data_IF_689843926719
#
_entry.id   IF_689843926719
#
_cell.length_a   1.000
_cell.length_b   1.000
_cell.length_c   1.000
_cell.angle_alpha   90.00
_cell.angle_beta   90.00
_cell.angle_gamma   90.00
#
_symmetry.space_group_name_H-M   'P 1'
#
loop_
_entity.id
_entity.type
_entity.pdbx_description
1 polymer ?
#
# COMPACT_ATOMS: atom_id res chain seq x y z
N UNK A 1 2.73 -1.78 -22.81
CA UNK A 1 2.33 -2.25 -21.15
C UNK A 1 2.93 -3.63 -21.41
N UNK A 2 3.87 -3.97 -20.22
CA UNK A 2 4.36 -5.29 -20.03
C UNK A 2 3.39 -5.83 -19.04
N UNK A 3 3.08 -6.91 -20.12
CA UNK A 3 1.31 -7.55 -19.37
C UNK A 3 1.68 -8.43 -18.32
N UNK A 4 2.17 -7.82 -16.86
CA UNK A 4 1.87 -8.64 -16.00
C UNK A 4 1.15 -9.71 -16.10
N UNK A 5 1.64 -11.00 -15.87
CA UNK A 5 0.53 -12.47 -16.27
C UNK A 5 0.93 -12.83 -14.43
N UNK A 6 -0.02 -12.77 -13.63
CA UNK A 6 -0.28 -12.85 -12.88
C UNK A 6 -0.71 -14.69 -12.16
N UNK A 7 -0.80 -15.44 -14.04
CA UNK A 7 0.12 -16.63 -13.77
C UNK A 7 1.03 -17.52 -13.89
N UNK A 8 2.54 -16.43 -14.02
CA UNK A 8 3.53 -16.69 -13.55
C UNK A 8 3.93 -17.17 -11.86
N UNK A 9 3.57 -16.68 -11.36
CA UNK A 9 2.96 -16.48 -9.61
C UNK A 9 2.10 -17.50 -9.34
N UNK A 10 1.36 -18.60 -10.17
CA UNK A 10 0.62 -19.27 -9.60
C UNK A 10 0.07 -19.30 -8.14
N UNK A 11 -0.17 -20.02 -7.47
CA UNK A 11 -1.13 -19.38 -6.31
C UNK A 11 -0.20 -18.50 -5.38
N UNK A 12 1.05 -18.25 -5.79
CA UNK A 12 1.61 -17.17 -4.76
C UNK A 12 0.98 -15.77 -5.25
N UNK A 13 0.23 -15.68 -6.39
CA UNK A 13 -0.44 -14.49 -7.18
C UNK A 13 -1.50 -13.77 -6.48
N UNK A 14 -1.79 -14.49 -5.32
CA UNK A 14 -3.49 -13.57 -4.63
C UNK A 14 -2.55 -12.57 -3.35
N UNK A 15 -1.76 -13.68 -3.25
CA UNK A 15 -0.43 -12.88 -2.25
C UNK A 15 0.45 -11.57 -2.35
N UNK A 16 0.16 -11.37 -3.72
CA UNK A 16 1.16 -10.19 -4.46
C UNK A 16 0.69 -9.31 -5.13
N UNK A 17 -0.14 -9.30 -5.89
CA UNK A 17 -1.45 -8.67 -6.23
C UNK A 17 -3.23 -9.12 -6.35
N UNK A 18 -3.56 -8.19 -6.74
CA UNK A 18 -5.13 -8.34 -6.78
C UNK A 18 -5.05 -8.18 -8.17
N UNK A 19 -6.59 -9.37 -9.10
CA UNK A 19 -6.65 -9.29 -9.97
C UNK A 19 -7.08 -8.15 -10.59
N UNK A 20 -6.82 -7.57 -11.55
CA UNK A 20 -6.77 -6.29 -12.74
C UNK A 20 -8.41 -6.31 -12.02
N UNK A 21 -9.56 -6.92 -12.77
CA UNK A 21 -10.90 -6.64 -12.17
C UNK A 21 -11.41 -6.02 -11.07
N UNK A 22 -10.53 -6.85 -9.86
CA UNK A 22 -10.54 -6.23 -8.52
C UNK A 22 -10.32 -5.09 -8.02
N UNK A 23 -8.47 -4.66 -8.82
CA UNK A 23 -8.17 -3.20 -9.22
C UNK A 23 -9.24 -2.27 -9.91
N UNK A 24 -9.93 -2.60 -10.80
CA UNK A 24 -11.09 -1.49 -11.84
C UNK A 24 -11.68 -1.65 -10.85
N UNK A 25 -12.70 -2.93 -10.44
CA UNK A 25 -13.92 -1.79 -9.49
C UNK A 25 -13.28 -1.23 -8.23
N UNK A 26 -12.04 -1.38 -7.65
CA UNK A 26 -11.82 -0.21 -6.75
C UNK A 26 -11.20 1.08 -7.12
N UNK A 27 -11.40 1.23 -8.28
CA UNK A 27 -11.23 2.56 -8.91
C UNK A 27 -12.64 3.12 -9.18
N UNK A 28 -13.30 2.11 -9.16
CA UNK A 28 -15.07 2.65 -9.44
C UNK A 28 -15.56 3.39 -8.32
N UNK A 29 -15.08 2.94 -7.11
CA UNK A 29 -15.95 3.63 -5.95
C UNK A 29 -16.40 5.12 -5.73
N UNK A 30 -17.11 5.41 -5.82
CA UNK A 30 -17.48 7.01 -5.68
C UNK A 30 -16.98 7.37 -4.47
N UNK A 31 -16.07 8.49 -4.62
CA UNK A 31 -15.19 8.98 -3.55
C UNK A 31 -15.43 10.52 -3.66
N UNK A 32 -15.97 11.38 -2.74
CA UNK A 32 -15.95 12.84 -2.21
C UNK A 32 -14.33 12.44 -1.34
N UNK A 33 -13.70 13.51 -2.07
CA UNK A 33 -11.87 13.96 -1.50
C UNK A 33 -12.53 15.41 -0.40
N UNK A 34 -13.17 15.89 -0.69
CA UNK A 34 -13.29 16.70 0.29
C UNK A 34 -14.17 16.41 1.75
N UNK A 35 -14.93 15.19 1.58
CA UNK A 35 -15.99 14.79 2.62
C UNK A 35 -15.29 13.65 3.58
N UNK A 36 -14.23 13.30 3.24
CA UNK A 36 -14.24 12.27 3.82
C UNK A 36 -12.81 12.80 4.08
N UNK A 37 -12.20 12.29 5.38
CA UNK A 37 -10.94 12.37 5.96
C UNK A 37 -10.33 11.39 7.15
N UNK A 38 -9.29 11.66 7.30
CA UNK A 38 -8.84 10.75 8.64
C UNK A 38 -8.73 12.07 9.85
N UNK A 39 -9.08 11.25 10.91
CA UNK A 39 -8.52 12.04 11.93
C UNK A 39 -7.81 10.83 12.89
N UNK A 40 -6.72 11.69 14.47
CA UNK A 40 -6.52 10.59 15.24
C UNK A 40 -7.44 10.39 16.03
N UNK A 41 -6.89 9.03 16.66
CA UNK A 41 -7.70 8.08 17.37
C UNK A 41 -7.01 7.58 18.48
N UNK A 42 -7.00 7.50 19.57
CA UNK A 42 -6.46 6.63 21.35
C UNK A 42 -6.34 5.08 20.68
N UNK A 43 -7.38 4.41 19.92
CA UNK A 43 -7.32 3.48 19.74
C UNK A 43 -6.66 2.73 18.48
N UNK A 44 -7.27 3.16 17.75
CA UNK A 44 -7.14 2.60 16.02
C UNK A 44 -5.68 3.61 15.43
N UNK A 45 -5.14 4.57 16.25
CA UNK A 45 -4.22 5.74 15.95
C UNK A 45 -4.88 6.79 14.62
N UNK A 46 -5.44 6.31 13.90
CA UNK A 46 -5.76 6.91 12.68
C UNK A 46 -7.81 6.68 12.27
N UNK A 47 -8.74 6.96 12.07
CA UNK A 47 -10.00 7.09 11.91
C UNK A 47 -10.21 7.39 10.73
N UNK A 48 -11.38 6.75 9.94
CA UNK A 48 -11.88 7.53 8.90
C UNK A 48 -12.91 8.16 9.17
N UNK A 49 -13.44 9.52 8.87
CA UNK A 49 -14.62 10.25 8.80
C UNK A 49 -15.07 10.66 7.83
N UNK A 50 -16.61 11.28 7.92
CA UNK A 50 -17.10 12.21 6.98
C UNK A 50 -17.20 13.77 7.62
N UNK A 51 -16.75 14.91 7.23
CA UNK A 51 -17.05 16.13 7.40
C UNK A 51 -18.15 16.87 6.98
N UNK A 52 -18.68 17.43 7.99
CA UNK A 52 -20.27 17.56 7.86
C UNK A 52 -20.33 19.01 8.17
N UNK A 53 -19.69 19.71 8.94
CA UNK A 53 -19.98 21.13 9.10
C UNK A 53 -18.11 21.48 9.51
N UNK A 54 -18.11 22.82 9.10
CA UNK A 54 -16.93 23.40 8.92
C UNK A 54 -17.45 25.06 10.09
N UNK A 55 -17.14 24.95 11.16
CA UNK A 55 -17.37 25.98 12.08
C UNK A 55 -16.38 26.59 12.56
N UNK A 56 -15.58 27.97 11.87
CA UNK A 56 -14.68 28.07 11.75
C UNK A 56 -13.37 27.49 12.31
N UNK A 57 -12.35 27.33 13.22
CA UNK A 57 -11.01 26.30 14.12
C UNK A 57 -11.32 24.73 14.37
N UNK A 58 -12.75 24.73 14.20
CA UNK A 58 -13.85 23.66 14.67
C UNK A 58 -14.54 22.56 13.67
N UNK A 59 -14.30 21.25 13.48
CA UNK A 59 -14.84 20.69 12.20
C UNK A 59 -15.34 19.48 12.90
N UNK A 60 -16.85 19.53 12.47
CA UNK A 60 -17.88 18.68 12.90
C UNK A 60 -17.94 17.37 11.77
N UNK A 61 -17.22 16.16 12.23
CA UNK A 61 -16.88 15.17 11.58
C UNK A 61 -18.10 13.88 12.19
N UNK A 62 -18.54 12.88 10.90
CA UNK A 62 -19.53 11.62 11.64
C UNK A 62 -18.06 10.50 11.42
N UNK A 63 -18.00 10.09 12.30
CA UNK A 63 -17.40 8.34 12.00
C UNK A 63 -18.09 7.65 11.25
N UNK A 64 -17.51 6.14 11.05
CA UNK A 64 -18.08 5.52 10.32
C UNK A 64 -19.43 4.61 11.75
N UNK A 65 -19.04 4.85 12.51
CA UNK A 65 -20.25 4.02 13.49
C UNK A 65 -20.97 5.11 13.75
N UNK A 66 -21.26 6.06 12.83
CA UNK A 66 -22.79 7.10 13.49
C UNK A 66 -22.54 8.05 14.14
N UNK A 67 -21.28 7.93 14.92
CA UNK A 67 -20.81 8.99 16.53
C UNK A 67 -20.45 9.91 15.53
N UNK A 68 -20.58 11.26 15.97
CA UNK A 68 -20.39 12.89 15.63
C UNK A 68 -19.66 13.21 16.95
N UNK A 69 -18.38 13.81 16.19
CA UNK A 69 -17.15 14.33 16.88
C UNK A 69 -16.47 15.35 16.25
N UNK A 70 -15.99 16.63 17.35
CA UNK A 70 -15.96 17.98 16.93
C UNK A 70 -14.37 17.71 17.04
N UNK A 71 -12.97 17.67 16.11
CA UNK A 71 -11.84 18.23 16.00
C UNK A 71 -11.64 19.43 15.86
N UNK A 72 -10.66 19.60 16.00
CA UNK A 72 -9.83 20.84 15.30
C UNK A 72 -9.15 20.53 13.71
N UNK A 73 -9.26 21.95 13.05
CA UNK A 73 -9.18 21.67 11.63
C UNK A 73 -7.48 21.58 11.43
N UNK A 74 -6.67 21.62 12.18
CA UNK A 74 -5.25 21.45 12.07
C UNK A 74 -4.97 19.43 12.53
N UNK A 75 -5.76 18.97 12.85
CA UNK A 75 -6.15 17.29 13.24
C UNK A 75 -7.04 16.76 11.41
N UNK A 76 -7.10 17.30 10.88
CA UNK A 76 -7.67 16.58 9.21
C UNK A 76 -6.53 16.04 8.42
N UNK A 77 -6.48 14.91 8.50
CA UNK A 77 -5.51 14.50 7.03
C UNK A 77 -6.16 14.36 6.11
N UNK A 78 -6.19 15.05 4.94
CA UNK A 78 -6.66 14.42 3.62
C UNK A 78 -6.45 12.89 3.26
N UNK A 79 -7.73 12.21 2.44
CA UNK A 79 -7.50 11.14 2.22
C UNK A 79 -7.37 10.81 0.95
N UNK A 80 -6.51 10.21 0.43
CA UNK A 80 -6.36 9.68 -0.76
C UNK A 80 -7.48 9.03 -1.66
N UNK A 81 -7.90 9.51 -2.85
CA UNK A 81 -8.65 8.64 -3.79
C UNK A 81 -8.81 7.15 -3.58
N UNK A 82 -9.76 6.36 -4.09
CA UNK A 82 -9.75 4.71 -4.13
C UNK A 82 -8.27 3.80 -5.26
N UNK A 83 -8.47 5.16 -6.03
CA UNK A 83 -7.23 4.59 -7.13
C UNK A 83 -6.21 4.12 -6.65
N UNK A 84 -5.95 4.64 -5.51
CA UNK A 84 -4.56 4.49 -4.70
C UNK A 84 -4.92 3.27 -3.52
N UNK A 85 -6.17 2.66 -3.76
CA UNK A 85 -5.80 1.78 -2.40
C UNK A 85 -5.29 0.50 -2.84
N UNK A 86 -4.93 0.02 -1.70
CA UNK A 86 -3.56 -0.91 -2.05
C UNK A 86 -2.18 -0.98 -2.59
N UNK A 87 -2.27 0.69 -3.24
CA UNK A 87 -0.84 0.74 -3.75
C UNK A 87 0.09 -0.03 -3.71
N UNK A 88 1.14 -0.60 -4.34
CA UNK A 88 2.60 -1.27 -4.21
C UNK A 88 3.31 -0.39 -3.68
N UNK A 89 3.19 0.94 -4.23
CA UNK A 89 4.17 2.10 -3.81
C UNK A 89 3.96 3.17 -3.33
N UNK A 90 4.25 3.26 -1.91
CA UNK A 90 3.31 4.36 -1.08
C UNK A 90 3.84 5.75 -1.57
N UNK A 91 5.21 5.65 -2.43
CA UNK A 91 5.38 7.14 -2.74
C UNK A 91 4.68 7.86 -3.58
N UNK A 92 3.82 6.95 -4.70
CA UNK A 92 2.91 7.50 -5.32
C UNK A 92 1.35 7.99 -4.98
N UNK A 93 1.48 8.07 -3.55
CA UNK A 93 0.26 9.00 -2.61
C UNK A 93 0.33 9.82 -3.31
N UNK A 94 -1.18 10.41 -3.06
CA UNK A 94 -1.48 12.54 -3.48
C UNK A 94 -0.99 12.67 -2.29
N UNK A 95 -1.62 12.16 -1.30
CA UNK A 95 -1.01 12.99 0.18
C UNK A 95 -0.69 11.82 0.82
N UNK A 96 0.69 11.88 1.08
CA UNK A 96 2.09 11.06 1.64
C UNK A 96 1.80 11.75 3.28
N UNK A 97 0.52 11.01 4.32
CA UNK A 97 0.30 11.53 5.93
C UNK A 97 0.35 9.99 6.42
N UNK A 98 0.42 10.25 7.64
CA UNK A 98 0.79 9.09 8.41
C UNK A 98 -0.16 7.94 8.23
N UNK A 99 -1.43 8.77 8.37
CA UNK A 99 -2.90 7.59 7.91
C UNK A 99 -2.92 7.02 7.12
N UNK A 100 -2.74 7.92 5.61
CA UNK A 100 -2.51 7.26 4.35
C UNK A 100 -1.15 6.22 4.40
N UNK A 101 -0.50 6.27 5.15
CA UNK A 101 0.22 5.11 5.14
C UNK A 101 -0.01 4.02 5.72
N UNK A 102 -0.26 4.18 6.67
CA UNK A 102 -0.76 3.02 8.03
C UNK A 102 -1.61 2.84 7.63
N UNK A 103 -3.09 3.02 6.69
CA UNK A 103 -4.02 2.36 6.06
C UNK A 103 -3.62 1.80 4.97
N UNK A 104 -2.55 2.13 3.99
CA UNK A 104 -2.55 1.20 3.10
C UNK A 104 -1.68 -0.08 3.67
N UNK A 105 -0.48 0.39 4.05
CA UNK A 105 -0.21 -1.18 5.43
C UNK A 105 -1.32 -1.96 5.78
N UNK A 106 -2.16 -1.38 6.30
CA UNK A 106 -3.15 -2.29 7.24
C UNK A 106 -3.95 -3.13 5.98
N UNK A 107 -4.49 -2.40 5.05
CA UNK A 107 -5.60 -2.68 3.87
C UNK A 107 -4.63 -4.15 3.10
N UNK A 108 -3.39 -3.44 2.77
CA UNK A 108 -2.65 -4.83 2.23
C UNK A 108 -2.47 -6.06 3.17
N UNK A 109 -2.11 -5.82 4.26
CA UNK A 109 -1.95 -6.98 5.22
C UNK A 109 -3.31 -7.80 5.23
N UNK A 110 -4.29 -6.90 5.27
CA UNK A 110 -5.56 -7.90 5.41
C UNK A 110 -5.72 -8.31 4.35
N UNK A 111 -5.41 -8.68 3.18
CA UNK A 111 -5.30 -9.19 2.26
C UNK A 111 -4.25 -9.83 1.92
N UNK A 112 -3.02 -10.09 2.39
CA UNK A 112 -2.35 -11.34 2.68
C UNK A 112 -1.12 -11.04 1.88
N UNK A 113 -1.37 -9.22 1.52
CA UNK A 113 0.11 -9.04 0.64
C UNK A 113 0.98 -7.97 1.84
N UNK A 114 1.99 -8.96 2.39
CA UNK A 114 2.82 -8.47 2.90
C UNK A 114 3.58 -7.57 2.99
N UNK A 115 3.94 -7.36 1.50
CA UNK A 115 5.26 -6.33 0.93
C UNK A 115 4.52 -5.36 0.48
N UNK A 116 4.99 -4.16 0.52
CA UNK A 116 4.56 -2.76 0.13
C UNK A 116 5.80 -1.71 -0.24
N UNK A 117 6.36 -1.40 -1.50
CA UNK A 117 7.12 0.00 -1.31
C UNK A 117 7.17 0.62 -0.47
N UNK A 118 7.62 1.90 -0.32
CA UNK A 118 7.75 3.28 0.25
C UNK A 118 9.06 3.56 -0.51
N UNK A 119 8.74 4.32 -1.72
CA UNK A 119 10.14 5.01 -2.49
C UNK A 119 11.54 3.43 -2.51
N UNK A 120 12.46 4.19 -1.58
CA UNK A 120 13.47 2.83 -1.96
C UNK A 120 13.14 1.89 -1.01
N UNK A 121 12.26 2.29 -0.12
CA UNK A 121 12.25 0.50 0.89
C UNK A 121 11.14 -0.26 1.04
N UNK A 122 11.27 -1.03 0.97
CA UNK A 122 10.72 -2.73 1.02
C UNK A 122 10.08 -2.92 2.63
N UNK A 123 8.48 -2.67 2.72
CA UNK A 123 8.08 -2.96 3.94
C UNK A 123 7.68 -4.05 3.66
N UNK A 124 8.17 -4.60 4.59
CA UNK A 124 7.38 -6.46 5.31
C UNK A 124 6.95 -6.41 6.32
N UNK A 125 5.96 -6.93 6.27
CA UNK A 125 4.82 -6.90 7.54
C UNK A 125 4.76 -8.71 7.95
N UNK A 126 5.08 -8.83 9.32
CA UNK A 126 5.02 -10.39 9.56
C UNK A 126 4.24 -11.05 9.09
N UNK A 127 3.32 -12.10 8.62
CA UNK A 127 2.44 -12.71 8.21
C UNK A 127 1.66 -13.96 9.37
N UNK A 128 2.48 -13.66 10.24
CA UNK A 128 2.16 -14.56 11.32
C UNK A 128 1.25 -16.72 10.75
N UNK A 129 1.92 -16.25 9.27
CA UNK A 129 1.14 -17.24 8.89
C UNK A 129 2.24 -17.66 7.78
N UNK A 130 1.89 -19.41 7.04
CA UNK A 130 2.73 -19.70 6.09
C UNK A 130 2.07 -19.26 4.45
N UNK A 131 3.03 -18.45 3.62
CA UNK A 131 2.35 -18.19 2.62
C UNK A 131 3.04 -18.94 1.47
N UNK A 132 2.48 -19.28 0.29
CA UNK A 132 3.72 -20.36 -0.76
C UNK A 132 4.10 -18.68 -1.74
N UNK A 133 4.74 -17.55 -0.86
CA UNK A 133 5.19 -16.55 -2.10
C UNK A 133 6.88 -16.98 -2.23
N UNK A 134 7.21 -17.93 -1.37
CA UNK A 134 8.78 -18.14 -1.30
C UNK A 134 9.37 -19.50 -2.36
N UNK A 135 8.23 -19.62 -3.18
CA UNK A 135 8.47 -21.34 -4.33
C UNK A 135 9.14 -20.55 -5.36
N UNK A 136 9.86 -21.72 -5.89
CA UNK A 136 11.07 -21.89 -7.07
C UNK A 136 10.20 -21.35 -8.30
N UNK A 137 9.00 -21.36 -8.45
CA UNK A 137 8.43 -20.69 -9.39
C UNK A 137 8.57 -18.92 -9.85
N UNK A 138 8.17 -18.64 -7.93
CA UNK A 138 8.41 -17.21 -7.42
C UNK A 138 9.20 -16.52 -8.15
N UNK A 139 10.74 -17.54 -7.63
CA UNK A 139 12.02 -17.13 -8.22
C UNK A 139 12.26 -17.15 -9.56
N UNK A 140 12.08 -17.58 -10.28
CA UNK A 140 11.76 -17.57 -11.61
C UNK A 140 11.24 -16.48 -12.26
N UNK A 141 10.18 -16.12 -11.94
CA UNK A 141 9.70 -15.25 -12.08
C UNK A 141 9.71 -13.33 -11.75
N UNK A 142 10.64 -13.36 -10.77
CA UNK A 142 11.34 -12.18 -10.32
C UNK A 142 12.59 -12.07 -10.95
N UNK A 143 13.22 -13.41 -11.51
CA UNK A 143 14.61 -13.18 -11.80
C UNK A 143 14.35 -12.04 -13.18
N UNK A 144 15.22 -11.32 -13.37
CA UNK A 144 15.60 -10.33 -14.51
C UNK A 144 14.48 -9.05 -14.82
N UNK A 145 13.75 -9.14 -14.11
CA UNK A 145 12.36 -8.20 -13.90
C UNK A 145 12.67 -6.96 -13.16
N UNK A 146 12.51 -5.96 -13.61
CA UNK A 146 12.68 -4.82 -12.78
C UNK A 146 11.54 -4.33 -11.76
N UNK A 147 11.88 -3.39 -11.09
CA UNK A 147 10.67 -3.45 -9.87
C UNK A 147 9.41 -2.81 -10.37
N UNK A 148 9.25 -2.23 -10.97
CA UNK A 148 8.31 -1.52 -11.66
C UNK A 148 7.31 -2.56 -12.66
N UNK A 149 7.79 -3.35 -12.78
CA UNK A 149 7.04 -4.72 -13.49
C UNK A 149 6.56 -6.11 -12.94
N UNK A 150 6.87 -6.07 -11.68
CA UNK A 150 6.63 -7.49 -10.46
C UNK A 150 6.14 -6.43 -9.73
N UNK A 151 4.93 -7.07 -8.50
CA UNK A 151 4.22 -6.13 -7.08
C UNK A 151 5.75 -6.58 -6.46
N UNK A 152 5.41 -5.82 -5.23
CA UNK A 152 6.72 -6.30 -3.97
C UNK A 152 7.00 -7.54 -3.77
N UNK A 153 8.15 -7.45 -3.32
CA UNK A 153 8.37 -8.71 -3.23
C UNK A 153 10.06 -8.75 -2.53
N UNK A 154 10.81 -9.28 -1.86
CA UNK A 154 12.24 -9.42 -1.09
C UNK A 154 13.16 -9.74 -2.27
N UNK A 155 12.51 -10.58 -2.78
CA UNK A 155 13.10 -11.39 -4.01
C UNK A 155 13.18 -10.22 -5.72
N UNK A 156 12.45 -9.00 -5.45
CA UNK A 156 12.95 -8.19 -6.75
C UNK A 156 14.33 -7.21 -5.63
N UNK A 157 13.91 -6.66 -4.71
CA UNK A 157 14.86 -6.32 -4.05
C UNK A 157 16.47 -7.21 -4.37
N UNK A 158 16.72 -8.08 -3.65
CA UNK A 158 17.91 -9.49 -4.18
C UNK A 158 17.94 -9.10 -5.79
N UNK A 159 16.92 -9.47 -6.48
CA UNK A 159 17.67 -9.41 -7.88
C UNK A 159 17.84 -7.84 -8.20
N UNK A 160 17.35 -7.13 -7.85
CA UNK A 160 17.81 -6.09 -8.67
C UNK A 160 19.52 -5.54 -7.93
N UNK A 161 19.62 -5.78 -6.85
CA UNK A 161 20.90 -5.77 -6.27
C UNK A 161 21.87 -6.47 -6.81
N UNK A 162 21.87 -7.58 -7.63
CA UNK A 162 22.77 -8.78 -7.85
C UNK A 162 22.91 -8.33 -9.54
N UNK A 163 22.02 -7.39 -9.95
CA UNK A 163 21.60 -7.16 -11.44
C UNK A 163 22.55 -5.89 -11.92
N UNK A 164 22.61 -5.16 -10.20
CA UNK A 164 23.30 -3.65 -10.20
C UNK A 164 24.93 -4.26 -10.07
N UNK A 165 24.89 -5.00 -9.08
CA UNK A 165 25.91 -5.61 -9.00
C UNK A 165 26.60 -6.03 -10.22
N UNK A 166 26.02 -6.76 -11.09
CA UNK A 166 26.85 -7.08 -12.43
C UNK A 166 27.06 -5.84 -13.43
N UNK A 167 26.42 -4.98 -13.42
CA UNK A 167 26.48 -4.21 -14.26
C UNK A 167 27.02 -2.96 -13.80
N UNK A 168 27.09 -2.27 -12.88
CA UNK A 168 27.94 -1.14 -12.39
C UNK A 168 29.04 -1.90 -11.83
N UNK A 169 29.72 -2.99 -11.95
CA UNK A 169 30.64 -3.71 -10.71
C UNK A 169 31.10 -3.10 -9.97
N UNK A 170 30.00 -2.77 -9.07
CA UNK A 170 30.23 -2.29 -7.62
C UNK A 170 29.65 -2.92 -6.68
N UNK A 171 30.17 -3.20 -5.63
CA UNK A 171 29.12 -3.89 -4.46
C UNK A 171 28.05 -3.44 -4.00
N UNK A 172 27.35 -4.34 -3.75
CA UNK A 172 25.93 -3.85 -2.76
C UNK A 172 25.81 -4.53 -1.66
N UNK A 173 24.66 -3.61 -0.97
CA UNK A 173 24.27 -3.78 0.36
C UNK A 173 22.82 -4.06 0.53
N UNK A 174 22.11 -4.85 1.32
CA UNK A 174 20.58 -4.55 1.79
C UNK A 174 21.32 -4.57 3.23
N UNK A 175 20.33 -3.49 3.78
CA UNK A 175 20.33 -2.99 5.30
C UNK A 175 18.92 -3.55 5.67
N UNK A 176 18.54 -4.14 6.63
CA UNK A 176 17.26 -4.89 6.96
C UNK A 176 17.35 -4.48 8.52
N UNK A 177 16.29 -3.62 8.64
CA UNK A 177 15.92 -2.82 10.56
C UNK A 177 14.73 -3.06 10.68
#
# INVERSE_FOLDING_TARGET
MSRFDLRDFGEAAQFLRKSDLELMASHTIAFDGKKRAWVPDEKEAYIEVEIKELSGDKVIVETKDGRTLTVKDCDIQQMNPPKYDMIEDMAMLTHLNEASVLFNLRRRYSAWMIYTYSGLFCVTVNPYKWLPVYTAPVVAAYKGKRRSEVPPHIYSIADNAYNDMLRNRENQSMLIT
#
